data_IF_838668608467
#
_entry.id   IF_838668608467
#
_cell.length_a   1.000
_cell.length_b   1.000
_cell.length_c   1.000
_cell.angle_alpha   90.00
_cell.angle_beta   90.00
_cell.angle_gamma   90.00
#
_symmetry.space_group_name_H-M   'P 1'
#
loop_
_entity.id
_entity.type
_entity.pdbx_description
1 polymer ?
#
# COMPACT_ATOMS: atom_id res chain seq x y z
N UNK A 1 4.14 41.37 -35.81
CA UNK A 1 3.25 40.34 -35.17
C UNK A 1 3.55 39.17 -35.35
N UNK A 2 4.06 38.72 -36.45
CA UNK A 2 4.82 37.14 -36.44
C UNK A 2 5.29 36.41 -34.96
N UNK A 3 6.67 37.45 -35.14
CA UNK A 3 7.54 36.88 -33.99
C UNK A 3 6.75 37.44 -32.51
N UNK A 4 6.30 38.09 -32.43
CA UNK A 4 5.17 38.18 -30.91
C UNK A 4 4.51 36.77 -30.98
N UNK A 5 3.67 36.56 -31.99
CA UNK A 5 3.00 35.69 -31.74
C UNK A 5 3.79 34.48 -31.50
N UNK A 6 5.06 34.03 -32.38
CA UNK A 6 5.89 32.67 -32.15
C UNK A 6 6.25 32.94 -30.38
N UNK A 7 7.19 34.19 -29.85
CA UNK A 7 7.26 34.25 -28.38
C UNK A 7 5.76 33.42 -27.44
N UNK A 8 4.65 33.86 -28.10
CA UNK A 8 3.68 33.40 -27.04
C UNK A 8 3.20 32.21 -27.35
N UNK A 9 3.79 31.08 -28.44
CA UNK A 9 3.43 29.98 -28.26
C UNK A 9 4.71 29.44 -27.60
N UNK A 10 6.00 29.70 -27.94
CA UNK A 10 6.99 29.10 -27.08
C UNK A 10 6.64 29.42 -25.82
N UNK A 11 5.96 30.56 -25.18
CA UNK A 11 6.42 30.57 -23.60
C UNK A 11 4.98 29.69 -22.91
N UNK A 12 3.52 29.50 -24.31
CA UNK A 12 2.96 28.85 -23.98
C UNK A 12 3.27 27.20 -23.63
N UNK A 13 3.81 26.75 -24.60
CA UNK A 13 4.88 25.53 -24.66
C UNK A 13 5.59 25.14 -23.51
N UNK A 14 6.55 26.26 -22.85
CA UNK A 14 7.36 25.98 -21.40
C UNK A 14 6.11 26.36 -20.43
N UNK A 15 5.29 26.60 -20.16
CA UNK A 15 3.95 26.65 -18.93
C UNK A 15 3.39 25.17 -18.96
N UNK A 16 3.38 24.68 -19.93
CA UNK A 16 2.43 23.37 -20.12
C UNK A 16 3.43 22.40 -19.70
N UNK A 17 4.82 22.33 -19.52
CA UNK A 17 5.96 21.28 -19.32
C UNK A 17 5.71 21.28 -17.62
N UNK A 18 5.59 22.25 -17.32
CA UNK A 18 6.11 21.90 -15.76
C UNK A 18 4.79 22.05 -14.54
N UNK A 19 3.91 21.71 -15.56
CA UNK A 19 2.00 21.33 -14.98
C UNK A 19 2.48 19.74 -14.75
N UNK A 20 2.78 19.32 -15.59
CA UNK A 20 2.79 17.14 -16.03
C UNK A 20 3.82 16.86 -15.11
N UNK A 21 4.63 17.68 -14.16
CA UNK A 21 5.61 16.77 -13.67
C UNK A 21 5.84 17.12 -12.08
N UNK A 22 4.13 18.15 -11.80
CA UNK A 22 3.96 18.32 -10.60
C UNK A 22 2.64 17.27 -9.80
N UNK A 23 3.50 16.00 -9.95
CA UNK A 23 2.71 14.93 -9.25
C UNK A 23 3.38 15.00 -7.64
N UNK A 24 2.61 15.87 -6.96
CA UNK A 24 3.03 15.83 -5.46
C UNK A 24 3.19 14.56 -4.94
N UNK A 25 4.33 14.28 -3.97
CA UNK A 25 4.78 13.21 -3.59
C UNK A 25 3.41 13.82 -2.35
N UNK A 26 2.01 13.06 -2.15
CA UNK A 26 0.68 13.04 -1.50
C UNK A 26 2.05 12.15 -0.16
N UNK A 27 2.46 12.96 0.60
CA UNK A 27 3.48 11.51 1.79
C UNK A 27 2.14 10.45 2.20
N UNK A 28 2.69 9.76 1.99
CA UNK A 28 1.62 8.18 1.86
C UNK A 28 1.58 8.83 3.69
N UNK A 29 0.52 7.87 3.99
CA UNK A 29 -0.14 7.57 5.25
C UNK A 29 1.19 7.27 6.10
N UNK A 30 1.46 7.76 7.29
CA UNK A 30 2.14 7.07 8.00
C UNK A 30 1.50 6.83 9.60
N UNK A 31 1.40 5.85 10.00
CA UNK A 31 0.99 6.02 11.61
C UNK A 31 2.14 5.98 13.02
N UNK A 32 1.74 6.86 13.50
CA UNK A 32 2.41 7.14 14.60
C UNK A 32 1.87 6.05 15.60
N UNK A 33 2.47 5.34 16.62
CA UNK A 33 2.00 4.41 17.50
C UNK A 33 2.42 4.77 19.37
N UNK A 34 2.22 4.65 20.20
CA UNK A 34 2.52 4.48 21.08
C UNK A 34 2.88 2.89 21.76
N UNK A 35 3.66 3.15 22.71
CA UNK A 35 3.82 1.70 23.28
C UNK A 35 3.09 0.79 23.43
N UNK A 36 2.53 -0.52 22.98
CA UNK A 36 1.36 -1.18 23.48
C UNK A 36 0.09 -0.65 22.70
N UNK A 37 0.54 -0.06 21.50
CA UNK A 37 -0.66 0.24 20.58
C UNK A 37 -0.82 -0.92 19.70
N UNK A 38 -2.20 -0.88 18.83
CA UNK A 38 -1.62 -2.34 17.85
C UNK A 38 -2.32 -1.44 16.72
N UNK A 39 -1.74 -2.12 15.01
CA UNK A 39 -1.93 -1.62 13.86
C UNK A 39 -3.07 -2.27 13.53
N UNK A 40 -4.03 -1.51 12.98
CA UNK A 40 -5.17 -2.55 12.13
C UNK A 40 -4.27 -3.40 11.00
N UNK A 41 -4.59 -4.46 10.80
CA UNK A 41 -4.23 -5.57 9.71
C UNK A 41 -5.31 -5.99 8.40
N UNK A 42 -5.30 -5.77 7.94
CA UNK A 42 -6.23 -6.40 6.60
C UNK A 42 -6.22 -6.79 5.54
N UNK A 43 -6.54 -7.79 4.92
CA UNK A 43 -6.49 -8.88 4.10
C UNK A 43 -7.30 -8.98 2.95
N UNK A 44 -7.16 -8.87 1.61
CA UNK A 44 -8.48 -9.36 0.56
C UNK A 44 -8.11 -10.54 0.32
N UNK A 45 -7.31 -11.68 0.90
CA UNK A 45 -7.62 -13.46 1.09
C UNK A 45 -8.88 -13.51 2.00
N UNK A 46 -9.45 -12.92 2.59
CA UNK A 46 -10.51 -13.17 3.91
C UNK A 46 -11.77 -13.20 3.00
N UNK A 47 -12.67 -13.94 3.40
CA UNK A 47 -13.71 -13.94 2.97
C UNK A 47 -14.82 -12.98 3.62
N UNK A 48 -16.21 -12.79 3.42
CA UNK A 48 -16.61 -11.89 4.50
C UNK A 48 -17.25 -12.36 5.65
N UNK A 49 -17.05 -13.34 5.90
CA UNK A 49 -17.58 -14.35 7.38
C UNK A 49 -16.10 -14.45 7.96
N UNK A 50 -14.86 -13.81 7.24
CA UNK A 50 -13.81 -13.69 8.11
C UNK A 50 -12.74 -15.17 8.42
N UNK A 51 -12.79 -15.73 7.50
CA UNK A 51 -12.27 -17.23 7.31
C UNK A 51 -11.31 -16.79 6.28
N UNK A 52 -9.97 -17.75 5.83
CA UNK A 52 -8.82 -17.83 4.78
C UNK A 52 -10.15 -18.12 3.40
N UNK A 53 -9.79 -17.70 2.29
CA UNK A 53 -10.30 -18.20 0.78
C UNK A 53 -9.25 -19.43 0.82
N UNK A 54 -9.89 -20.45 0.24
CA UNK A 54 -9.35 -21.84 -0.13
C UNK A 54 -8.20 -22.03 -0.49
N UNK A 55 -8.13 -21.16 -0.92
CA UNK A 55 -6.64 -20.73 -1.92
C UNK A 55 -5.18 -21.01 -1.58
N UNK A 56 -5.90 -20.43 -0.07
CA UNK A 56 -4.58 -20.10 0.68
C UNK A 56 -4.18 -21.77 1.70
N UNK A 57 -5.03 -22.42 2.07
CA UNK A 57 -5.45 -23.59 2.18
C UNK A 57 -4.35 -24.58 1.96
N UNK A 58 -3.77 -25.20 2.66
CA UNK A 58 -2.32 -26.21 1.85
C UNK A 58 -3.10 -27.73 1.88
N UNK A 59 -4.47 -28.27 2.31
CA UNK A 59 -5.45 -29.67 2.33
C UNK A 59 -5.81 -29.54 0.75
N UNK A 60 -6.83 -28.67 0.93
CA UNK A 60 -7.94 -28.11 -0.48
C UNK A 60 -7.64 -27.58 -1.07
N UNK A 61 -6.33 -26.51 -0.88
CA UNK A 61 -6.17 -25.14 -1.98
C UNK A 61 -4.65 -25.38 -2.84
N UNK A 62 -4.07 -24.14 -2.68
CA UNK A 62 -2.84 -24.12 -3.43
C UNK A 62 -1.82 -24.31 -2.67
N UNK A 63 -1.84 -23.63 -0.97
CA UNK A 63 -1.00 -23.50 -0.38
C UNK A 63 -0.13 -22.12 -0.46
N UNK A 64 -1.14 -21.22 -1.10
CA UNK A 64 -0.56 -19.62 -1.29
C UNK A 64 -0.59 -18.67 0.09
N UNK A 65 0.85 -17.92 0.07
CA UNK A 65 0.49 -17.13 1.38
C UNK A 65 -0.79 -15.80 1.00
N UNK A 66 -1.10 -15.46 2.38
CA UNK A 66 -2.40 -14.43 2.22
C UNK A 66 -1.68 -13.09 1.98
N UNK A 67 -2.77 -12.31 0.96
CA UNK A 67 -2.27 -10.95 1.14
C UNK A 67 -2.40 -10.62 2.58
N UNK A 68 -1.70 -9.58 2.88
CA UNK A 68 -1.52 -8.84 3.95
C UNK A 68 -1.51 -7.17 3.78
N UNK A 69 -2.26 -6.18 4.54
CA UNK A 69 -2.07 -5.28 3.78
C UNK A 69 -2.19 -3.83 5.79
N UNK A 70 -1.32 -2.59 5.87
CA UNK A 70 -1.37 -2.47 6.87
C UNK A 70 -0.86 -0.83 6.76
N UNK A 71 -1.21 0.17 7.58
CA UNK A 71 -0.62 1.86 7.29
C UNK A 71 0.72 1.30 7.69
N UNK A 72 1.58 2.06 6.76
CA UNK A 72 3.40 1.99 7.44
C UNK A 72 3.32 2.60 8.92
N UNK A 73 3.91 1.98 9.83
CA UNK A 73 4.80 2.71 11.42
C UNK A 73 5.61 3.53 11.02
N UNK A 74 5.20 4.89 12.13
CA UNK A 74 6.69 5.32 11.50
C UNK A 74 7.68 5.34 12.49
N UNK A 75 9.16 5.28 11.83
CA UNK A 75 10.65 4.97 12.03
C UNK A 75 10.62 3.24 12.47
N UNK A 76 9.51 2.45 11.86
CA UNK A 76 9.93 1.11 11.87
C UNK A 76 11.13 0.64 10.99
N UNK A 77 11.74 0.28 11.22
CA UNK A 77 13.49 -0.44 10.11
C UNK A 77 12.52 -1.63 10.02
N UNK A 78 11.77 -2.54 9.94
CA UNK A 78 11.56 -3.93 9.09
C UNK A 78 9.79 -4.03 10.27
N UNK A 79 9.68 -5.04 9.69
CA UNK A 79 8.33 -5.73 10.08
C UNK A 79 8.52 -7.38 9.94
N UNK A 80 7.90 -7.85 11.21
CA UNK A 80 8.00 -9.41 11.09
C UNK A 80 6.37 -9.80 10.76
N UNK A 81 6.24 -11.47 10.26
CA UNK A 81 5.00 -11.65 10.21
C UNK A 81 4.98 -13.20 10.90
N UNK A 82 4.21 -13.42 12.02
CA UNK A 82 3.90 -15.32 12.26
C UNK A 82 2.65 -14.80 11.97
N UNK A 83 2.00 -16.03 11.61
CA UNK A 83 1.30 -16.96 11.27
C UNK A 83 0.94 -18.42 12.60
N UNK A 84 0.01 -18.75 13.26
CA UNK A 84 0.25 -19.31 14.71
C UNK A 84 -0.95 -20.14 14.38
N UNK A 85 -1.26 -22.02 14.87
CA UNK A 85 -2.33 -22.72 14.69
C UNK A 85 -2.02 -22.44 16.20
N UNK A 86 -3.47 -22.08 16.61
CA UNK A 86 -3.10 -22.35 18.52
C UNK A 86 -3.98 -23.63 18.63
N UNK A 87 -4.73 -24.03 17.66
CA UNK A 87 -5.94 -25.62 17.95
C UNK A 87 -5.11 -27.04 17.45
N UNK A 88 -3.90 -26.80 16.96
CA UNK A 88 -3.05 -28.09 16.47
C UNK A 88 -2.47 -28.54 17.69
N UNK A 89 -2.45 -28.68 18.96
CA UNK A 89 -1.91 -29.43 19.65
C UNK A 89 -0.91 -30.04 19.89
N UNK A 90 0.16 -29.58 19.05
CA UNK A 90 1.16 -30.02 18.62
C UNK A 90 2.59 -29.43 19.02
N UNK A 91 2.29 -29.14 20.41
CA UNK A 91 3.53 -27.90 20.80
C UNK A 91 4.47 -29.81 21.41
#
# INVERSE_FOLDING_TARGET
>A
MKRLIAYLIICVLMAVSFVACSKTKQSEPVKTIKPGEKIQITSSSLTDDGKWKTVITSSDGENKSPQLSWTPVENASCYAIYMIDTSANNW
#
